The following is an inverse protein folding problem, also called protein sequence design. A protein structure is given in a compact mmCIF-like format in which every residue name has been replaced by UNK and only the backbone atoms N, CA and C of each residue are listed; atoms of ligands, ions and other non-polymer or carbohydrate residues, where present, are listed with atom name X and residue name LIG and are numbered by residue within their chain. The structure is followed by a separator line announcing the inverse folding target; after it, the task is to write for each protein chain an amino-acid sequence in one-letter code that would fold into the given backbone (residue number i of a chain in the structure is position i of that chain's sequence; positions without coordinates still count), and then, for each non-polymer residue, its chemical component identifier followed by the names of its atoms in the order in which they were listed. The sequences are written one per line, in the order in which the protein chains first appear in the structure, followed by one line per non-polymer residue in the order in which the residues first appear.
data_IF_200555680985
#
_entry.id   IF_200555680985
#
_cell.length_a   1.000
_cell.length_b   1.000
_cell.length_c   1.000
_cell.angle_alpha   90.00
_cell.angle_beta   90.00
_cell.angle_gamma   90.00
#
_symmetry.space_group_name_H-M   'P 1'
#
loop_
_entity.id
_entity.type
_entity.pdbx_description
1 polymer ?
#
# COMPACT_ATOMS: atom_id res chain seq x y z
N UNK A 1 -34.03 -49.67 9.48
CA UNK A 1 -32.84 -49.44 10.39
C UNK A 1 -31.89 -48.43 9.86
N UNK A 2 -31.91 -47.27 9.81
CA UNK A 2 -30.39 -46.21 9.37
C UNK A 2 -31.59 -45.29 9.85
N UNK A 3 -31.02 -43.80 10.01
CA UNK A 3 -29.89 -43.59 10.07
C UNK A 3 -29.57 -42.73 11.43
N UNK A 4 -27.89 -43.61 12.19
CA UNK A 4 -27.40 -42.98 13.12
C UNK A 4 -25.86 -41.97 13.13
N UNK A 5 -25.70 -41.91 11.85
CA UNK A 5 -24.20 -41.77 11.80
C UNK A 5 -23.85 -40.34 11.09
N UNK A 6 -24.52 -40.01 10.57
CA UNK A 6 -24.56 -38.37 10.05
C UNK A 6 -24.63 -37.04 11.02
N UNK A 7 -24.69 -37.15 12.22
CA UNK A 7 -25.22 -35.97 13.04
C UNK A 7 -23.64 -35.83 13.87
N UNK A 8 -22.96 -37.17 13.84
CA UNK A 8 -21.82 -36.70 15.07
C UNK A 8 -20.44 -36.28 14.48
N UNK A 9 -20.49 -36.22 12.76
CA UNK A 9 -19.74 -35.52 11.68
C UNK A 9 -19.35 -34.03 12.14
N UNK A 10 -20.51 -33.66 12.41
CA UNK A 10 -20.81 -32.27 12.26
C UNK A 10 -20.90 -31.45 13.12
N UNK A 11 -20.54 -32.13 14.57
CA UNK A 11 -20.49 -31.52 16.26
C UNK A 11 -19.16 -31.42 16.25
N UNK A 12 -18.09 -32.43 15.40
CA UNK A 12 -16.95 -32.28 15.90
C UNK A 12 -16.12 -31.11 14.73
N UNK A 13 -17.02 -30.76 13.67
CA UNK A 13 -16.40 -29.06 13.41
C UNK A 13 -16.69 -27.65 13.85
N UNK A 14 -17.83 -28.26 14.89
CA UNK A 14 -18.08 -27.05 16.21
C UNK A 14 -17.32 -26.64 17.02
N UNK A 15 -16.77 -28.39 17.59
CA UNK A 15 -16.19 -28.03 18.88
C UNK A 15 -14.39 -28.09 18.72
N UNK A 16 -13.92 -27.58 17.47
CA UNK A 16 -12.37 -27.11 17.32
C UNK A 16 -12.17 -25.99 17.30
N UNK A 17 -13.29 -25.06 16.99
CA UNK A 17 -13.69 -23.66 18.15
C UNK A 17 -13.67 -23.81 19.84
N UNK A 18 -14.45 -24.62 20.03
CA UNK A 18 -14.28 -24.27 22.00
C UNK A 18 -12.92 -24.65 22.36
N UNK A 19 -12.19 -25.48 22.22
CA UNK A 19 -10.93 -25.64 23.21
C UNK A 19 -10.18 -24.32 23.29
N UNK A 20 -10.74 -23.85 24.21
CA UNK A 20 -10.02 -22.60 24.73
C UNK A 20 -8.43 -22.17 23.95
N UNK A 21 -8.13 -21.53 22.69
CA UNK A 21 -6.97 -21.13 22.78
C UNK A 21 -7.33 -19.72 23.29
N UNK A 22 -6.78 -19.10 24.79
CA UNK A 22 -6.32 -18.19 25.01
C UNK A 22 -6.25 -17.33 23.81
N UNK A 23 -7.41 -16.17 23.92
CA UNK A 23 -6.95 -14.90 22.64
C UNK A 23 -6.31 -14.11 23.15
N UNK A 24 -5.34 -13.77 23.16
CA UNK A 24 -4.45 -13.25 23.55
C UNK A 24 -4.79 -11.05 23.58
N UNK A 25 -5.13 -10.88 24.87
CA UNK A 25 -5.69 -9.49 24.90
C UNK A 25 -4.42 -7.99 24.55
N UNK A 26 -3.12 -9.06 24.81
CA UNK A 26 -2.08 -7.46 24.32
C UNK A 26 -2.39 -6.91 22.76
N UNK A 27 -2.12 -5.58 23.21
CA UNK A 27 -1.95 -5.16 22.03
C UNK A 27 -0.79 -4.86 21.19
N UNK A 28 -1.11 -5.12 19.88
CA UNK A 28 0.46 -5.08 19.15
C UNK A 28 0.81 -3.62 18.23
N UNK A 29 1.92 -3.29 17.74
CA UNK A 29 2.27 -2.38 17.51
C UNK A 29 2.55 -2.95 16.29
N UNK A 30 1.83 -2.91 15.00
CA UNK A 30 2.28 -3.20 13.81
C UNK A 30 3.20 -3.23 12.71
N UNK A 31 3.41 -1.08 13.59
CA UNK A 31 4.24 -0.31 12.97
C UNK A 31 5.56 0.62 13.73
N UNK A 32 5.37 -0.45 14.78
CA UNK A 32 6.01 0.17 15.79
C UNK A 32 8.05 -0.03 15.27
N UNK A 33 8.05 -1.05 14.40
CA UNK A 33 9.52 -1.33 13.96
C UNK A 33 9.45 -1.58 12.16
N UNK A 34 10.81 -1.18 12.22
CA UNK A 34 10.95 -1.37 10.40
C UNK A 34 11.98 -3.01 9.82
N UNK A 35 11.59 -3.49 10.90
CA UNK A 35 12.14 -4.80 11.02
C UNK A 35 11.11 -6.21 10.21
N UNK A 36 11.25 -6.72 9.60
CA UNK A 36 10.27 -8.05 8.34
C UNK A 36 9.48 -8.72 9.72
N UNK A 37 7.99 -8.59 9.77
CA UNK A 37 6.99 -9.32 10.52
C UNK A 37 7.04 -10.40 9.91
N UNK A 38 7.27 -11.60 11.03
CA UNK A 38 6.44 -12.95 10.92
C UNK A 38 5.11 -12.91 11.11
N UNK A 39 4.34 -13.57 10.40
CA UNK A 39 2.99 -13.94 10.61
C UNK A 39 1.95 -14.85 10.23
N UNK A 40 1.25 -15.20 10.50
CA UNK A 40 0.62 -16.01 9.76
C UNK A 40 -0.86 -16.32 9.96
N UNK A 41 -1.61 -16.23 8.71
CA UNK A 41 -3.24 -16.14 8.72
C UNK A 41 -3.92 -17.46 8.17
N UNK A 42 -4.64 -18.34 8.99
CA UNK A 42 -5.18 -19.79 8.76
C UNK A 42 -6.63 -19.19 8.16
N UNK A 43 -7.27 -19.50 7.52
CA UNK A 43 -8.85 -19.72 6.90
C UNK A 43 -9.11 -19.95 5.93
N UNK A 44 -10.10 -20.10 5.61
CA UNK A 44 -10.90 -20.88 4.03
C UNK A 44 -10.39 -20.21 2.99
N UNK A 45 -9.03 -20.82 2.63
CA UNK A 45 -8.54 -19.95 1.54
C UNK A 45 -9.13 -20.52 0.01
N UNK A 46 -10.01 -21.47 -0.30
CA UNK A 46 -10.91 -21.72 -1.14
C UNK A 46 -11.85 -20.81 -1.19
N UNK A 47 -12.76 -20.24 -0.34
CA UNK A 47 -13.94 -19.89 0.07
C UNK A 47 -12.80 -18.14 -0.26
N UNK A 48 -11.96 -17.90 -0.02
CA UNK A 48 -11.61 -16.40 0.26
C UNK A 48 -11.12 -16.38 -1.22
N UNK A 49 -10.55 -16.83 -2.41
CA UNK A 49 -10.62 -17.44 -3.86
C UNK A 49 -11.92 -16.97 -4.34
N UNK A 50 -12.45 -17.72 -4.15
CA UNK A 50 -13.91 -18.17 -4.88
C UNK A 50 -14.49 -16.38 -4.77
N UNK A 51 -14.60 -16.12 -3.71
CA UNK A 51 -15.66 -14.94 -2.98
C UNK A 51 -15.30 -13.84 -3.66
N UNK A 52 -13.73 -13.65 -3.90
CA UNK A 52 -13.03 -12.77 -4.45
C UNK A 52 -13.86 -11.38 -5.57
N UNK A 53 -14.66 -11.95 -6.36
CA UNK A 53 -15.69 -10.76 -7.03
C UNK A 53 -16.77 -10.13 -6.28
N UNK A 54 -17.18 -11.10 -5.40
CA UNK A 54 -18.05 -10.76 -4.53
C UNK A 54 -17.42 -11.06 -3.08
N UNK A 55 -16.77 -9.69 -2.55
CA UNK A 55 -15.70 -9.91 -1.37
C UNK A 55 -16.95 -9.94 -0.19
N UNK A 56 -16.12 -11.27 0.85
CA UNK A 56 -17.41 -11.73 2.07
C UNK A 56 -16.28 -11.56 3.31
N UNK A 57 -17.09 -10.80 4.34
CA UNK A 57 -15.79 -11.60 5.46
C UNK A 57 -15.81 -12.99 5.88
N UNK A 58 -14.57 -13.38 5.97
CA UNK A 58 -13.94 -14.70 6.42
C UNK A 58 -13.34 -14.60 8.29
N UNK A 59 -14.17 -15.88 8.50
CA UNK A 59 -13.36 -16.13 10.10
C UNK A 59 -11.64 -16.50 9.59
N UNK A 60 -11.13 -15.78 10.37
CA UNK A 60 -9.11 -16.44 10.65
C UNK A 60 -8.57 -15.98 11.51
N UNK A 61 -7.65 -17.07 11.44
CA UNK A 61 -6.57 -16.89 12.91
C UNK A 61 -5.32 -16.01 12.62
N UNK A 62 -5.13 -14.98 12.80
CA UNK A 62 -3.63 -14.06 12.61
C UNK A 62 -3.07 -14.72 13.95
N UNK A 63 -1.65 -15.76 13.46
CA UNK A 63 -0.62 -15.25 14.42
C UNK A 63 0.52 -14.31 14.44
N UNK A 64 0.64 -13.27 15.43
CA UNK A 64 1.88 -13.10 15.31
C UNK A 64 3.04 -13.28 15.60
N UNK A 65 4.33 -13.74 15.16
CA UNK A 65 5.14 -14.02 15.89
C UNK A 65 6.08 -12.76 16.21
N UNK A 66 6.56 -13.21 17.84
CA UNK A 66 7.36 -12.29 18.75
C UNK A 66 8.82 -12.61 19.13
N UNK A 67 8.78 -13.49 19.07
CA UNK A 67 9.99 -14.45 19.33
C UNK A 67 10.27 -16.31 18.73
N UNK A 68 10.72 -16.77 19.46
CA UNK A 68 10.68 -18.21 18.97
C UNK A 68 9.92 -18.83 19.46
N UNK A 69 9.89 -18.43 20.85
CA UNK A 69 9.15 -19.04 21.90
C UNK A 69 7.78 -18.24 22.59
N UNK A 70 7.47 -17.30 21.40
CA UNK A 70 6.54 -16.30 22.06
C UNK A 70 5.58 -15.85 20.64
N UNK A 71 4.27 -16.08 20.39
CA UNK A 71 3.33 -15.48 19.50
C UNK A 71 1.73 -14.65 20.26
N UNK A 72 1.14 -14.14 19.52
CA UNK A 72 0.18 -13.25 19.93
C UNK A 72 -0.77 -13.88 18.36
N UNK A 73 -1.97 -14.92 18.96
CA UNK A 73 -2.92 -15.54 18.42
C UNK A 73 -4.37 -14.30 18.66
N UNK A 74 -4.74 -13.99 17.44
CA UNK A 74 -6.11 -12.98 17.22
C UNK A 74 -7.41 -13.65 16.40
N UNK A 75 -8.26 -13.69 16.93
CA UNK A 75 -9.30 -13.91 16.12
C UNK A 75 -9.74 -12.63 15.19
N UNK A 76 -9.41 -13.02 13.73
CA UNK A 76 -9.82 -11.80 13.15
C UNK A 76 -10.69 -11.55 11.64
N UNK A 77 -11.44 -10.94 11.01
CA UNK A 77 -11.77 -11.42 9.93
C UNK A 77 -11.09 -10.67 8.80
N UNK A 78 -11.47 -11.57 7.93
CA UNK A 78 -10.90 -10.78 6.42
C UNK A 78 -11.49 -10.86 5.42
N UNK A 79 -11.18 -9.73 4.00
CA UNK A 79 -12.09 -9.69 3.23
C UNK A 79 -11.02 -9.19 2.11
N UNK A 80 -11.59 -9.89 0.80
CA UNK A 80 -10.56 -9.56 -0.24
C UNK A 80 -10.75 -7.81 -0.49
N UNK A 81 -9.64 -6.81 -1.41
CA UNK A 81 -9.66 -5.98 -1.56
C UNK A 81 -9.16 -5.43 -2.66
N UNK A 82 -9.40 -4.12 -3.08
CA UNK A 82 -8.56 -3.75 -4.31
C UNK A 82 -9.60 -4.13 -6.18
N UNK A 83 -10.20 -2.80 -6.42
CA UNK A 83 -10.97 -3.14 -7.73
C UNK A 83 -10.18 -3.87 -8.66
N UNK A 84 -9.46 -3.71 -8.68
CA UNK A 84 -8.35 -4.18 -10.41
C UNK A 84 -7.36 -5.72 -9.82
N UNK A 85 -7.20 -5.29 -8.48
CA UNK A 85 -6.24 -6.65 -8.58
C UNK A 85 -7.21 -7.67 -7.63
N UNK A 86 -8.27 -7.44 -6.99
CA UNK A 86 -9.59 -8.94 -7.34
C UNK A 86 -9.69 -9.34 -8.43
N UNK A 87 -9.73 -8.79 -9.59
CA UNK A 87 -10.02 -9.36 -10.91
C UNK A 87 -8.67 -9.99 -11.57
N UNK A 88 -7.71 -9.39 -11.03
CA UNK A 88 -6.08 -9.82 -12.07
C UNK A 88 -5.83 -10.85 -11.14
N UNK A 89 -6.00 -10.81 -9.44
CA UNK A 89 -5.00 -11.90 -8.73
C UNK A 89 -5.25 -13.15 -8.69
N UNK A 90 -4.90 -13.75 -8.76
CA UNK A 90 -5.10 -15.47 -8.24
C UNK A 90 -5.54 -15.45 -6.52
N UNK A 91 -4.74 -14.64 -5.95
CA UNK A 91 -4.94 -13.98 -4.32
C UNK A 91 -4.47 -13.20 -3.89
N UNK A 92 -6.00 -12.23 -4.37
CA UNK A 92 -5.66 -11.04 -4.41
C UNK A 92 -5.50 -10.22 -2.74
N UNK A 93 -5.02 -8.74 -2.52
CA UNK A 93 -4.74 -8.09 -1.56
C UNK A 93 -6.04 -8.03 -0.13
N UNK A 94 -5.44 -8.02 0.57
CA UNK A 94 -6.65 -8.32 1.87
C UNK A 94 -6.72 -7.48 2.75
N UNK A 95 -8.11 -6.73 3.38
CA UNK A 95 -8.50 -6.18 4.29
C UNK A 95 -8.35 -7.26 5.24
N UNK A 96 -7.76 -7.14 6.93
CA UNK A 96 -7.78 -7.84 8.27
C UNK A 96 -8.30 -6.73 9.02
N UNK A 97 -9.65 -7.61 9.88
CA UNK A 97 -10.52 -6.89 10.49
C UNK A 97 -10.47 -7.14 12.09
N UNK A 98 -10.00 -6.89 12.75
CA UNK A 98 -9.56 -7.10 14.26
C UNK A 98 -10.54 -5.87 15.28
N UNK A 99 -11.00 -6.49 16.05
CA UNK A 99 -11.60 -5.81 17.08
C UNK A 99 -11.98 -4.37 17.06
N UNK A 100 -10.51 -3.63 17.38
CA UNK A 100 -10.51 -1.95 17.18
C UNK A 100 -9.73 -1.67 16.31
N UNK A 101 -9.12 -2.39 15.22
CA UNK A 101 -8.24 -2.24 14.41
C UNK A 101 -8.75 -2.49 12.96
N UNK A 102 -8.07 -2.15 11.58
CA UNK A 102 -7.72 -2.56 10.68
C UNK A 102 -6.74 -2.60 9.44
N UNK A 103 -6.27 -3.67 9.19
CA UNK A 103 -5.14 -3.38 8.45
C UNK A 103 -5.17 -4.06 6.91
N UNK A 104 -4.35 -3.05 6.15
CA UNK A 104 -4.20 -3.29 4.80
C UNK A 104 -3.21 -4.01 4.39
N UNK A 105 -3.48 -5.37 3.74
CA UNK A 105 -2.22 -6.48 3.38
C UNK A 105 -2.25 -6.11 2.08
N UNK A 106 -1.15 -5.98 1.38
CA UNK A 106 -0.67 -6.47 0.18
C UNK A 106 -0.10 -7.81 0.14
N UNK A 107 -0.49 -8.32 -0.77
CA UNK A 107 -0.30 -9.72 -1.03
C UNK A 107 0.23 -9.99 -2.40
N UNK A 108 1.11 -11.48 -2.55
CA UNK A 108 1.60 -11.86 -3.67
C UNK A 108 1.47 -11.55 -5.17
N UNK A 109 -0.34 -11.15 -4.78
CA UNK A 109 -0.93 -11.62 -6.42
C UNK A 109 -1.12 -12.70 -7.31
N UNK A 110 -0.02 -13.11 -7.36
CA UNK A 110 0.30 -14.40 -8.15
C UNK A 110 1.60 -15.27 -7.61
N UNK A 111 1.48 -16.63 -7.36
CA UNK A 111 3.15 -17.31 -6.84
C UNK A 111 3.82 -17.27 -7.79
N UNK A 112 4.62 -16.48 -7.97
CA UNK A 112 5.73 -15.89 -8.67
C UNK A 112 6.93 -15.15 -8.30
N UNK A 113 8.01 -15.05 -8.82
CA UNK A 113 8.98 -14.31 -8.67
C UNK A 113 8.93 -12.67 -8.97
N UNK A 114 8.33 -12.94 -10.15
CA UNK A 114 8.02 -11.69 -10.84
C UNK A 114 6.75 -10.64 -9.79
N UNK A 115 6.06 -11.47 -9.45
CA UNK A 115 4.65 -10.85 -8.15
C UNK A 115 5.04 -10.47 -7.22
N UNK A 116 6.11 -11.07 -6.70
CA UNK A 116 6.41 -11.04 -5.45
C UNK A 116 7.69 -9.65 -5.62
N UNK A 117 8.72 -9.01 -6.59
CA UNK A 117 9.27 -8.54 -6.74
C UNK A 117 8.29 -7.21 -7.10
N UNK A 118 7.26 -7.41 -7.65
CA UNK A 118 5.87 -6.29 -7.41
C UNK A 118 5.66 -5.37 -6.16
N UNK A 119 5.59 -6.73 -5.27
CA UNK A 119 4.84 -6.39 -3.74
C UNK A 119 6.56 -5.57 -3.04
N UNK A 120 7.67 -6.03 -3.27
CA UNK A 120 8.81 -4.98 -2.98
C UNK A 120 8.84 -4.21 -3.50
N UNK A 121 8.63 -3.47 -5.18
CA UNK A 121 9.09 -2.61 -5.44
C UNK A 121 7.77 -1.37 -4.96
N UNK A 122 6.56 -1.75 -4.70
CA UNK A 122 5.55 -1.40 -4.38
C UNK A 122 5.44 -0.50 -2.78
N UNK A 123 6.42 -1.63 -1.78
CA UNK A 123 6.60 -1.29 -0.55
C UNK A 123 7.84 -0.11 -0.72
N UNK A 124 9.12 -0.30 -1.74
CA UNK A 124 9.80 0.82 -1.68
C UNK A 124 9.34 2.01 -2.17
N UNK A 125 7.96 1.75 -2.72
CA UNK A 125 7.56 3.46 -3.38
C UNK A 125 7.16 4.00 -2.21
N UNK A 126 6.18 3.37 -1.54
CA UNK A 126 5.91 3.61 0.57
C UNK A 126 7.15 3.93 0.65
N UNK A 127 8.05 3.59 1.29
CA UNK A 127 9.10 4.08 1.99
C UNK A 127 9.71 5.48 0.96
N UNK A 128 10.04 5.47 0.11
CA UNK A 128 10.68 6.30 -0.70
C UNK A 128 9.46 7.90 -0.33
N UNK A 129 8.31 7.66 -0.68
CA UNK A 129 7.52 8.66 0.08
C UNK A 129 7.28 8.95 1.35
N UNK A 130 7.45 7.85 2.15
CA UNK A 130 8.03 8.51 4.10
C UNK A 130 8.94 9.46 3.69
N UNK A 131 10.03 9.32 3.24
CA UNK A 131 10.91 10.71 3.39
C UNK A 131 10.51 11.60 3.05
N UNK A 132 9.73 11.89 2.11
CA UNK A 132 9.05 13.14 1.46
C UNK A 132 8.42 14.13 1.98
N UNK A 133 7.51 13.60 3.30
CA UNK A 133 6.43 13.69 4.09
C UNK A 133 6.20 12.99 5.25
N UNK A 134 5.81 13.60 6.43
CA UNK A 134 5.40 12.82 7.21
C UNK A 134 3.59 12.42 6.91
N UNK A 135 2.64 13.26 6.16
CA UNK A 135 1.73 13.05 5.63
C UNK A 135 1.69 11.55 4.49
N UNK A 136 1.91 10.77 4.99
CA UNK A 136 2.42 9.23 4.42
C UNK A 136 1.62 8.02 5.48
N UNK A 137 1.12 6.69 4.58
CA UNK A 137 0.73 6.02 5.30
C UNK A 137 2.43 5.47 5.74
N UNK A 138 2.35 4.67 7.13
CA UNK A 138 3.08 3.61 7.29
C UNK A 138 3.14 2.58 6.97
N UNK A 139 4.20 1.80 6.76
CA UNK A 139 3.85 0.08 6.03
C UNK A 139 4.90 -0.51 6.81
N UNK A 140 4.67 -2.03 6.75
CA UNK A 140 5.84 -2.60 7.06
C UNK A 140 5.90 -4.30 6.40
N UNK A 141 6.82 -4.60 6.31
CA UNK A 141 7.20 -5.77 5.01
C UNK A 141 6.83 -6.67 6.09
N UNK A 142 6.28 -8.16 5.41
CA UNK A 142 5.89 -8.87 6.37
C UNK A 142 6.19 -10.53 5.56
N UNK A 143 6.76 -11.61 5.96
CA UNK A 143 6.75 -12.56 5.85
C UNK A 143 5.42 -13.59 6.09
N UNK A 144 4.68 -13.92 5.25
CA UNK A 144 3.39 -14.64 5.62
C UNK A 144 3.21 -16.11 5.53
N UNK A 145 2.69 -16.97 6.43
CA UNK A 145 2.39 -18.63 6.01
C UNK A 145 0.86 -18.51 6.10
N UNK A 146 0.26 -18.43 5.08
CA UNK A 146 -1.33 -18.83 4.90
C UNK A 146 -1.38 -20.18 4.78
N UNK A 147 -2.43 -20.79 5.71
CA UNK A 147 -2.95 -21.74 5.88
C UNK A 147 -4.34 -22.32 5.65
N UNK A 148 -4.56 -23.34 5.16
CA UNK A 148 -5.81 -23.65 4.83
C UNK A 148 -7.11 -24.63 5.75
N UNK A 149 -7.55 -23.54 6.18
CA UNK A 149 -8.20 -24.53 7.81
C UNK A 149 -9.20 -26.17 7.26
N UNK A 150 -9.27 -26.04 5.58
CA UNK A 150 -9.70 -27.52 5.54
C UNK A 150 -9.07 -28.05 4.80
N UNK A 151 -7.52 -27.69 4.48
CA UNK A 151 -6.26 -28.83 4.08
C UNK A 151 -5.51 -27.82 4.65
N UNK A 152 -4.49 -28.39 5.97
CA UNK A 152 -3.71 -27.86 6.42
C UNK A 152 -2.60 -28.00 6.19
N UNK A 153 -2.15 -29.01 5.20
CA UNK A 153 -1.43 -29.78 4.23
C UNK A 153 -0.99 -28.30 3.27
N UNK A 154 -1.96 -27.68 2.81
CA UNK A 154 -1.86 -26.56 2.00
C UNK A 154 -1.83 -25.68 2.69
N UNK A 155 -0.46 -24.90 1.70
CA UNK A 155 0.12 -23.82 3.47
C UNK A 155 0.94 -22.56 1.88
N UNK A 156 1.03 -21.73 2.05
CA UNK A 156 1.41 -20.86 0.86
C UNK A 156 2.62 -19.76 1.66
N UNK A 157 4.01 -19.98 1.77
CA UNK A 157 4.59 -18.76 2.47
C UNK A 157 4.93 -17.32 1.36
N UNK A 158 5.08 -16.32 1.42
CA UNK A 158 4.96 -15.14 0.28
C UNK A 158 5.50 -14.21 1.48
N UNK A 159 6.30 -13.30 0.44
CA UNK A 159 6.22 -11.54 1.23
C UNK A 159 4.95 -10.75 0.84
N UNK A 160 4.91 -10.18 1.42
CA UNK A 160 3.76 -9.15 1.91
C UNK A 160 4.34 -7.45 2.09
N UNK A 161 3.34 -6.95 2.68
CA UNK A 161 3.48 -5.62 3.18
C UNK A 161 2.10 -5.11 3.65
N UNK A 162 1.91 -4.84 5.08
CA UNK A 162 0.73 -3.89 5.89
C UNK A 162 1.05 -2.44 5.38
N UNK A 163 -0.44 -1.97 5.03
CA UNK A 163 -0.70 -0.83 5.29
C UNK A 163 -1.17 -0.06 6.28
N UNK A 164 -0.83 0.62 7.00
CA UNK A 164 -1.46 1.66 8.34
C UNK A 164 -3.27 2.33 8.48
N UNK A 165 -3.98 2.07 8.61
CA UNK A 165 -5.36 2.37 8.58
C UNK A 165 -5.37 3.96 8.51
N UNK A 166 -6.52 4.20 7.86
CA UNK A 166 -6.39 5.36 7.23
C UNK A 166 -6.44 6.95 8.67
N UNK A 167 -7.21 5.94 9.71
CA UNK A 167 -7.50 6.75 10.53
C UNK A 167 -6.44 6.70 11.74
N UNK A 168 -5.71 6.11 11.72
CA UNK A 168 -4.55 6.50 12.82
C UNK A 168 -3.55 6.89 11.88
N UNK A 169 -3.09 7.06 10.41
CA UNK A 169 -2.24 7.78 9.65
C UNK A 169 -2.99 9.37 9.97
N UNK A 170 -4.27 9.43 10.66
CA UNK A 170 -4.40 10.46 10.01
C UNK A 170 -4.35 11.29 12.14
N UNK A 171 -4.56 10.46 13.11
CA UNK A 171 -4.71 10.69 14.02
C UNK A 171 -3.01 11.01 14.72
N UNK A 172 -2.21 10.08 13.98
CA UNK A 172 -0.99 10.36 14.00
C UNK A 172 -0.21 11.82 13.84
N UNK A 173 -0.98 12.61 12.56
CA UNK A 173 -0.64 14.07 12.06
C UNK A 173 -1.56 14.60 12.74
N UNK A 174 -2.23 14.63 13.79
CA UNK A 174 -3.16 15.40 14.69
C UNK A 174 -4.57 16.08 13.18
N UNK A 175 -4.90 14.89 12.89
CA UNK A 175 -5.62 15.32 11.77
C UNK A 175 -7.00 14.91 11.82
N UNK A 176 -7.83 14.72 10.79
CA UNK A 176 -8.94 13.63 10.36
C UNK A 176 -8.99 13.82 8.78
N UNK A 177 -9.29 12.25 8.50
CA UNK A 177 -9.52 12.21 7.36
C UNK A 177 -10.73 12.58 6.39
N UNK A 178 -11.18 13.37 5.69
CA UNK A 178 -11.89 13.78 4.59
C UNK A 178 -12.22 13.56 3.58
N UNK A 179 -13.85 12.86 4.32
CA UNK A 179 -14.62 11.97 3.08
C UNK A 179 -15.55 13.15 2.46
N UNK A 180 -15.12 13.54 1.68
CA UNK A 180 -16.17 14.40 0.91
C UNK A 180 -15.41 14.50 -0.90
N UNK A 181 -16.26 14.03 -1.56
CA UNK A 181 -15.81 13.89 -2.88
C UNK A 181 -16.15 15.78 -3.66
N UNK A 182 -15.85 15.43 -4.51
CA UNK A 182 -15.28 16.72 -5.37
C UNK A 182 -14.77 18.05 -4.72
N UNK A 183 -13.99 18.01 -4.48
CA UNK A 183 -12.18 18.63 -3.66
C UNK A 183 -11.64 18.46 -4.74
N UNK A 184 -11.06 19.97 -5.04
CA UNK A 184 -10.04 19.99 -6.00
C UNK A 184 -9.15 20.20 -5.29
N UNK A 185 -7.32 20.33 -6.29
CA UNK A 185 -6.14 20.44 -5.89
C UNK A 185 -5.78 22.18 -5.32
N UNK A 186 -6.97 22.90 -5.95
CA UNK A 186 -7.11 24.23 -5.27
C UNK A 186 -7.48 24.62 -4.14
N UNK A 187 -7.78 23.22 -3.50
CA UNK A 187 -7.79 23.23 -1.93
C UNK A 187 -7.34 22.63 -1.26
N UNK A 188 -6.13 22.30 -1.52
CA UNK A 188 -5.05 21.69 -0.79
C UNK A 188 -3.59 22.65 -0.21
N UNK A 189 -3.28 22.44 0.98
CA UNK A 189 -1.79 23.07 0.57
C UNK A 189 -0.90 22.91 -0.23
N UNK A 190 -0.64 24.27 -0.37
CA UNK A 190 0.06 24.47 -2.30
C UNK A 190 1.07 23.62 -2.02
N UNK A 191 2.42 23.67 -1.02
CA UNK A 191 3.33 22.96 -0.76
C UNK A 191 3.11 21.52 -0.43
N UNK A 192 2.01 20.89 0.23
CA UNK A 192 1.99 19.29 0.07
C UNK A 192 1.33 19.12 -1.17
N UNK A 193 0.31 19.51 -1.91
CA UNK A 193 0.21 19.82 -3.11
C UNK A 193 1.53 19.17 -4.37
N UNK A 194 2.12 20.29 -4.18
CA UNK A 194 3.30 20.49 -4.76
C UNK A 194 4.71 19.04 -4.38
N UNK A 195 4.30 18.56 -3.67
CA UNK A 195 4.81 17.29 -2.76
C UNK A 195 4.75 15.78 -3.55
N UNK A 196 3.01 15.48 -3.56
CA UNK A 196 2.44 14.58 -4.01
C UNK A 196 2.48 14.67 -5.57
N UNK A 197 2.27 16.02 -6.03
CA UNK A 197 2.14 16.13 -7.47
C UNK A 197 3.85 15.84 -8.08
N UNK A 198 4.99 15.90 -7.06
CA UNK A 198 6.58 15.98 -7.94
C UNK A 198 6.53 14.60 -7.67
N UNK A 199 6.25 14.17 -6.09
CA UNK A 199 6.67 12.50 -6.13
C UNK A 199 5.96 11.66 -6.97
N UNK A 200 4.79 11.65 -7.50
CA UNK A 200 4.35 10.53 -8.10
C UNK A 200 4.73 11.02 -9.89
N UNK A 201 5.06 12.23 -10.22
CA UNK A 201 5.46 12.85 -11.41
C UNK A 201 7.41 11.99 -11.82
N UNK A 202 8.09 11.81 -10.38
CA UNK A 202 8.97 11.11 -10.21
C UNK A 202 9.40 9.91 -10.09
N UNK A 203 7.93 8.63 -9.65
CA UNK A 203 8.07 7.98 -9.63
C UNK A 203 7.10 7.35 -11.46
N UNK A 204 6.99 8.21 -11.69
CA UNK A 204 5.58 7.62 -12.83
C UNK A 204 4.38 7.57 -12.90
N UNK A 205 3.99 7.77 -11.65
CA UNK A 205 2.48 7.04 -11.22
C UNK A 205 1.39 8.26 -11.94
N UNK A 206 0.49 7.83 -12.68
CA UNK A 206 -0.79 9.07 -13.17
C UNK A 206 -2.38 8.57 -12.97
N UNK A 207 -2.00 6.76 -12.00
CA UNK A 207 -3.50 6.25 -11.67
C UNK A 207 -3.73 7.10 -10.26
N UNK A 208 -3.54 8.64 -10.04
CA UNK A 208 -4.23 9.10 -9.02
C UNK A 208 -5.71 10.35 -9.19
N UNK A 209 -5.81 10.86 -8.86
CA UNK A 209 -6.72 11.73 -8.34
C UNK A 209 -7.37 12.17 -7.43
N UNK A 210 -6.77 13.90 -7.23
CA UNK A 210 -7.66 14.87 -5.94
C UNK A 210 -8.94 14.90 -6.05
N UNK A 211 -9.52 15.11 -7.03
CA UNK A 211 -10.92 15.41 -7.09
C UNK A 211 -12.15 13.85 -6.94
N UNK A 212 -11.35 12.87 -7.07
CA UNK A 212 -12.15 11.83 -7.29
C UNK A 212 -11.50 10.84 -6.31
N UNK A 213 -10.78 11.87 -5.36
CA UNK A 213 -10.63 10.96 -4.34
C UNK A 213 -9.75 9.40 -4.68
N UNK A 214 -9.25 9.19 -5.66
CA UNK A 214 -8.96 8.51 -6.38
C UNK A 214 -7.09 8.11 -6.14
N UNK A 215 -6.39 6.91 -5.13
CA UNK A 215 -5.34 6.98 -4.39
C UNK A 215 -4.45 8.47 -4.22
N UNK A 216 -5.52 9.05 -3.49
CA UNK A 216 -5.10 9.95 -3.01
C UNK A 216 -6.40 10.02 -1.32
N UNK A 217 -5.70 10.41 -0.19
CA UNK A 217 -7.08 10.95 0.58
C UNK A 217 -5.92 12.02 1.43
N UNK A 218 -7.29 12.81 2.06
CA UNK A 218 -7.27 14.55 2.34
C UNK A 218 -7.41 14.39 3.50
N UNK A 219 -6.74 15.01 4.35
CA UNK A 219 -5.85 15.27 5.41
C UNK A 219 -6.83 16.57 5.72
N UNK A 220 -7.38 17.11 7.01
CA UNK A 220 -7.67 18.31 7.69
C UNK A 220 -7.55 18.22 9.25
N UNK A 221 -6.05 19.02 9.48
CA UNK A 221 -5.68 19.13 10.37
C UNK A 221 -6.45 19.59 11.27
N UNK A 222 -6.55 19.54 12.86
CA UNK A 222 -7.16 19.70 13.92
C UNK A 222 -7.13 21.43 14.52
N UNK A 223 -6.10 21.71 14.53
CA UNK A 223 -5.42 23.03 15.33
C UNK A 223 -5.10 23.50 14.22
N UNK A 224 -5.76 23.49 12.98
CA UNK A 224 -4.99 24.80 12.19
C UNK A 224 -6.06 25.82 12.15
N UNK A 225 -6.16 27.23 11.69
CA UNK A 225 -7.22 27.94 10.70
C UNK A 225 -6.79 27.94 9.40
N UNK A 226 -6.44 27.10 8.84
CA UNK A 226 -6.05 26.93 7.53
C UNK A 226 -6.95 26.20 6.82
N UNK A 227 -8.09 26.25 6.09
CA UNK A 227 -9.12 25.61 5.44
C UNK A 227 -8.44 24.99 4.34
N UNK A 228 -7.15 24.90 4.67
CA UNK A 228 -6.05 23.76 3.08
C UNK A 228 -6.40 22.28 3.69
N UNK A 229 -6.52 21.15 2.43
CA UNK A 229 -6.44 20.45 3.16
C UNK A 229 -4.75 19.47 2.88
N UNK A 230 -4.69 18.47 3.58
CA UNK A 230 -3.20 17.89 3.00
C UNK A 230 -3.12 16.76 2.62
N UNK A 231 -3.17 16.54 1.10
CA UNK A 231 -3.11 15.40 0.06
C UNK A 231 -2.02 14.37 0.35
N UNK A 232 -2.46 12.97 0.67
CA UNK A 232 -1.66 11.90 1.02
C UNK A 232 -1.53 10.90 -0.44
N UNK A 233 -0.77 10.70 -0.97
CA UNK A 233 -1.01 9.63 -1.97
C UNK A 233 -0.59 8.01 -1.42
N UNK A 234 -1.26 7.15 -2.08
CA UNK A 234 -1.04 5.77 -1.94
C UNK A 234 -1.25 4.75 -3.16
N UNK A 235 -1.47 3.76 -2.93
CA UNK A 235 -1.67 2.48 -4.15
C UNK A 235 -0.72 3.03 -5.15
N UNK A 236 0.62 2.77 -4.94
CA UNK A 236 1.68 2.81 -5.92
C UNK A 236 2.03 1.74 -7.49
N UNK A 237 1.10 0.66 -7.27
CA UNK A 237 1.44 -0.55 -8.16
C UNK A 237 1.12 0.22 -9.54
N UNK A 238 0.68 1.15 -10.12
CA UNK A 238 0.37 1.30 -11.90
C UNK A 238 1.41 2.42 -12.28
N UNK A 239 2.29 2.46 -11.00
CA UNK A 239 3.44 3.95 -11.36
C UNK A 239 4.56 2.99 -12.62
N UNK A 240 5.35 3.58 -13.35
CA UNK A 240 6.92 3.11 -13.90
C UNK A 240 7.74 2.26 -13.17
N UNK A 241 7.70 2.93 -11.61
CA UNK A 241 8.74 2.34 -10.96
C UNK A 241 8.23 1.22 -10.34
N UNK A 242 6.74 0.70 -10.67
CA UNK A 242 6.90 -0.60 -10.30
C UNK A 242 6.39 -1.41 -11.53
N UNK A 243 5.59 -0.89 -12.58
CA UNK A 243 6.04 -1.47 -13.55
C UNK A 243 5.42 -3.08 -13.35
N UNK A 244 4.25 -3.15 -12.77
CA UNK A 244 3.27 -4.21 -12.94
C UNK A 244 2.59 -5.01 -14.32
N UNK A 245 2.68 -6.44 -14.55
CA UNK A 245 2.37 -6.50 -16.04
C UNK A 245 1.14 -6.30 -16.05
N UNK A 246 0.12 -5.77 -15.37
CA UNK A 246 -1.09 -5.65 -15.14
C UNK A 246 -1.78 -3.66 -15.72
N UNK A 247 -0.41 -2.70 -15.07
CA UNK A 247 -0.25 -1.89 -15.11
C UNK A 247 -0.39 -1.50 -16.59
N UNK A 248 -1.10 -0.48 -16.86
CA UNK A 248 -0.93 0.26 -18.27
C UNK A 248 -1.48 1.51 -18.05
N UNK A 249 -0.67 2.58 -19.53
CA UNK A 249 -0.72 4.05 -19.30
C UNK A 249 -2.49 3.89 -18.96
N UNK A 250 -2.20 5.44 -18.44
CA UNK A 250 -3.88 6.10 -17.85
C UNK A 250 -4.56 6.40 -19.27
N UNK A 251 -5.58 6.17 -19.42
CA UNK A 251 -6.82 6.70 -20.63
C UNK A 251 -6.82 8.05 -20.75
N UNK A 252 -6.70 8.31 -22.40
CA UNK A 252 -6.42 9.89 -22.44
C UNK A 252 -5.38 10.85 -21.93
N UNK A 253 -4.41 10.52 -21.24
CA UNK A 253 -3.25 10.91 -21.35
C UNK A 253 -2.48 10.73 -23.03
N UNK A 254 -1.39 11.40 -23.51
CA UNK A 254 -0.37 11.45 -24.38
C UNK A 254 0.59 10.15 -23.86
N UNK A 255 0.23 9.48 -23.14
CA UNK A 255 1.43 8.65 -22.83
C UNK A 255 1.40 7.67 -23.60
N UNK A 256 2.52 6.33 -24.14
CA UNK A 256 2.64 5.31 -24.81
C UNK A 256 2.85 3.97 -23.62
N UNK A 257 3.72 4.73 -22.29
CA UNK A 257 4.26 3.34 -21.64
C UNK A 257 3.91 4.01 -20.12
N UNK A 258 3.59 2.88 -19.08
CA UNK A 258 3.63 3.57 -18.17
C UNK A 258 4.83 3.30 -17.08
N UNK A 259 5.74 3.57 -17.98
CA UNK A 259 7.25 4.04 -17.61
C UNK A 259 7.57 5.90 -17.95
N UNK A 260 6.40 6.40 -18.83
CA UNK A 260 6.91 8.07 -19.44
C UNK A 260 5.80 8.70 -18.16
N UNK A 261 6.62 9.84 -17.67
CA UNK A 261 6.12 10.83 -16.92
C UNK A 261 5.31 11.21 -17.15
N UNK A 262 4.38 11.97 -16.69
CA UNK A 262 3.25 13.00 -16.81
C UNK A 262 3.11 13.28 -15.47
N UNK A 263 2.69 14.79 -15.63
CA UNK A 263 2.46 15.71 -14.60
C UNK A 263 0.63 16.09 -14.51
N UNK A 264 0.51 15.36 -13.29
CA UNK A 264 -1.18 15.65 -13.19
C UNK A 264 -1.16 16.77 -12.03
N UNK A 265 -0.39 17.59 -11.38
CA UNK A 265 -0.28 18.55 -10.30
C UNK A 265 -0.81 19.50 -10.74
N UNK A 266 -1.49 20.41 -9.99
CA UNK A 266 -1.61 22.15 -10.56
C UNK A 266 -0.48 22.98 -10.91
N UNK A 267 -0.99 23.88 -11.69
CA UNK A 267 0.29 25.01 -11.98
C UNK A 267 0.48 25.78 -10.90
N UNK A 268 1.52 25.21 -10.38
CA UNK A 268 2.00 25.45 -8.53
C UNK A 268 2.85 26.88 -9.27
N UNK A 269 2.81 27.53 -8.01
CA UNK A 269 3.37 29.32 -8.42
C UNK A 269 5.12 28.62 -8.07
N UNK A 270 5.86 29.14 -8.96
CA UNK A 270 7.53 29.07 -8.84
C UNK A 270 8.50 28.72 -8.30
N UNK A 271 7.80 29.68 -6.84
CA UNK A 271 8.51 29.45 -5.52
C UNK A 271 8.40 28.87 -4.33
N UNK A 272 7.08 27.88 -4.62
CA UNK A 272 6.66 26.75 -3.81
C UNK A 272 6.97 25.82 -4.60
N UNK A 273 7.00 25.65 -5.97
CA UNK A 273 7.58 24.21 -6.32
C UNK A 273 9.04 24.41 -6.56
N UNK A 274 9.87 25.70 -6.54
CA UNK A 274 11.37 25.60 -6.23
C UNK A 274 11.73 24.88 -5.22
N UNK A 275 11.03 25.38 -4.19
CA UNK A 275 11.42 25.15 -2.46
C UNK A 275 11.22 23.19 -2.25
N UNK A 276 10.07 22.47 -3.24
CA UNK A 276 10.20 20.98 -3.48
C UNK A 276 10.76 20.63 -4.52
N UNK A 277 11.69 21.29 -5.50
CA UNK A 277 12.55 20.28 -5.71
C UNK A 277 13.43 20.54 -5.20
N UNK A 278 14.11 21.71 -4.40
CA UNK A 278 15.06 21.61 -3.83
C UNK A 278 15.56 20.30 -2.52
N UNK A 279 13.95 20.30 -1.75
CA UNK A 279 13.64 18.80 -0.82
C UNK A 279 14.54 18.06 -1.73
N UNK A 280 13.54 17.77 -3.13
CA UNK A 280 14.28 16.22 -3.95
C UNK A 280 15.57 15.93 -3.91
N UNK A 281 16.46 17.56 -4.23
CA UNK A 281 17.22 17.04 -4.63
C UNK A 281 18.53 16.50 -3.39
N UNK A 282 17.92 17.17 -1.73
CA UNK A 282 18.99 16.70 -1.01
C UNK A 282 18.26 15.38 -0.98
N UNK A 283 16.94 14.96 -0.66
CA UNK A 283 17.20 13.86 -0.46
C UNK A 283 16.90 12.63 -1.65
N UNK A 284 18.03 13.10 -2.87
CA UNK A 284 18.03 11.80 -3.57
C UNK A 284 19.17 10.66 -2.78
N UNK A 285 19.98 11.07 -2.25
CA UNK A 285 20.97 10.23 -1.72
C UNK A 285 20.16 9.17 -1.02
N UNK A 286 19.17 9.58 0.01
CA UNK A 286 18.62 9.15 0.75
C UNK A 286 17.48 7.83 0.22
N UNK A 287 16.84 8.43 -1.28
CA UNK A 287 15.80 7.38 -2.20
C UNK A 287 17.03 6.65 -2.81
N UNK A 288 18.38 6.90 -2.96
CA UNK A 288 18.98 5.90 -4.07
C UNK A 288 19.62 4.33 -2.70
N UNK A 289 20.09 4.90 -1.42
CA UNK A 289 20.24 4.51 -0.30
C UNK A 289 18.95 3.22 -0.47
N UNK A 290 17.88 3.80 -0.17
CA UNK A 290 16.78 3.04 0.55
C UNK A 290 16.10 2.01 -0.89
N UNK A 291 16.87 2.08 -2.11
CA UNK A 291 16.55 1.33 -2.89
C UNK A 291 17.88 -0.15 -2.60
N UNK A 292 19.09 0.78 -2.97
CA UNK A 292 19.94 -0.16 -2.68
C UNK A 292 20.47 -1.04 -1.66
N UNK A 293 19.67 -0.36 -0.64
CA UNK A 293 19.97 -1.45 1.06
C UNK A 293 18.65 -2.36 1.21
N UNK A 294 18.09 -2.25 0.34
CA UNK A 294 16.54 -3.09 0.44
C UNK A 294 17.01 -4.39 -0.03
N UNK A 295 17.34 -5.88 0.79
CA UNK A 295 17.75 -6.70 1.17
C UNK A 295 17.32 -7.85 0.03
N UNK A 296 15.71 -7.86 -0.38
CA UNK A 296 15.14 -8.50 -0.85
C UNK A 296 14.24 -8.25 -2.38
N UNK A 297 15.15 -7.37 -2.68
CA UNK A 297 14.93 -7.19 -4.05
C UNK A 297 16.45 -7.90 -4.65
N UNK A 298 16.24 -8.82 -6.46
CA UNK A 298 18.01 -8.92 -6.88
C UNK A 298 18.33 -7.62 -7.12
N UNK A 299 19.78 -7.39 -7.39
CA UNK A 299 20.52 -6.16 -7.73
C UNK A 299 20.31 -5.52 -9.12
N UNK A 300 20.04 -6.49 -9.74
CA UNK A 300 19.27 -6.32 -11.37
C UNK A 300 18.16 -5.55 -11.33
N UNK A 301 17.13 -5.94 -10.22
CA UNK A 301 15.99 -4.91 -9.92
C UNK A 301 15.94 -3.74 -8.85
N UNK A 302 17.28 -3.68 -8.61
CA UNK A 302 17.63 -2.24 -7.79
C UNK A 302 18.38 -1.34 -8.60
N UNK A 303 18.81 -1.77 -10.02
CA UNK A 303 19.84 -1.16 -10.33
C UNK A 303 18.97 -0.32 -11.44
N UNK A 304 17.46 -1.15 -11.98
CA UNK A 304 16.86 -0.65 -12.42
C UNK A 304 16.23 0.34 -12.04
N UNK A 305 15.57 0.31 -11.02
CA UNK A 305 15.02 1.03 -9.59
C UNK A 305 15.97 2.71 -9.84
N UNK A 306 17.09 2.21 -9.34
CA UNK A 306 18.18 3.54 -9.32
C UNK A 306 18.23 4.29 -10.50
N UNK A 307 18.29 3.97 -11.64
CA UNK A 307 18.01 4.00 -13.10
C UNK A 307 17.08 5.01 -13.13
N UNK A 308 15.89 4.36 -13.10
CA UNK A 308 14.59 5.10 -13.37
C UNK A 308 14.59 6.35 -12.72
N UNK A 309 14.87 6.53 -10.78
CA UNK A 309 14.86 7.67 -10.48
C UNK A 309 16.12 8.80 -10.68
N UNK A 310 16.95 7.78 -10.95
CA UNK A 310 18.08 9.01 -11.73
C UNK A 310 17.93 9.95 -12.78
N UNK A 311 16.66 8.80 -13.69
CA UNK A 311 15.93 9.97 -14.83
C UNK A 311 15.27 10.80 -14.54
N UNK A 312 14.58 10.70 -13.67
CA UNK A 312 13.68 12.12 -13.06
C UNK A 312 15.24 13.16 -12.26
N UNK A 313 16.00 12.93 -11.68
CA UNK A 313 17.27 13.83 -11.30
C UNK A 313 17.67 14.66 -12.49
N UNK A 314 17.87 13.60 -13.67
CA UNK A 314 18.71 14.07 -14.60
C UNK A 314 17.98 15.43 -15.50
N UNK A 315 16.63 15.25 -15.34
CA UNK A 315 15.39 16.30 -16.03
C UNK A 315 15.50 17.65 -14.97
N UNK A 316 15.84 16.85 -14.29
CA UNK A 316 15.83 18.43 -12.33
C UNK A 316 16.96 18.91 -12.48
N UNK A 317 18.04 18.11 -12.81
CA UNK A 317 19.38 19.49 -13.12
C UNK A 317 19.18 20.77 -14.30
N UNK A 318 18.22 20.74 -15.12
CA UNK A 318 17.90 21.28 -15.89
C UNK A 318 16.19 21.88 -15.57
N UNK A 319 16.30 23.20 -14.23
CA UNK A 319 15.47 23.44 -13.62
C UNK A 319 14.15 23.85 -15.29
N UNK A 320 14.91 24.58 -15.69
CA UNK A 320 13.86 25.29 -16.88
C UNK A 320 12.84 24.34 -17.85
N UNK A 321 14.15 22.95 -17.93
CA UNK A 321 13.37 21.81 -18.89
C UNK A 321 11.98 20.95 -17.77
N UNK A 322 12.66 20.86 -16.91
CA UNK A 322 11.43 20.40 -15.72
C UNK A 322 10.36 21.59 -15.68
N UNK A 323 10.51 23.16 -15.61
CA UNK A 323 9.31 23.80 -15.08
C UNK A 323 8.48 23.68 -16.67
N UNK A 324 9.14 23.47 -17.74
CA UNK A 324 8.40 23.77 -19.11
C UNK A 324 7.83 22.61 -19.38
N UNK A 325 8.12 21.49 -18.84
CA UNK A 325 7.31 19.95 -18.78
C UNK A 325 6.00 20.31 -17.77
N UNK A 326 5.88 20.20 -17.06
CA UNK A 326 5.13 20.79 -15.69
C UNK A 326 4.37 21.86 -16.11
N UNK A 327 4.67 23.04 -16.59
CA UNK A 327 3.54 23.82 -16.80
C UNK A 327 2.80 23.04 -18.22
N UNK A 328 3.08 22.50 -18.98
CA UNK A 328 2.50 21.82 -20.14
C UNK A 328 1.53 21.23 -20.08
N UNK A 329 1.57 20.19 -18.99
CA UNK A 329 0.44 19.03 -18.16
C UNK A 329 -0.52 19.42 -17.16
N UNK A 330 0.30 21.04 -16.48
CA UNK A 330 -0.46 20.72 -15.15
C UNK A 330 -1.89 21.76 -15.03
N UNK A 331 -2.83 21.00 -14.29
CA UNK A 331 -4.33 21.36 -14.09
C UNK A 331 -4.33 22.87 -13.67
N UNK A 332 -5.16 23.29 -14.79
CA UNK A 332 -5.79 25.02 -14.14
C UNK A 332 -6.95 24.96 -13.58
#
# INVERSE_FOLDING_TARGET
MKPLTYIVFLLFAKTLFTQGQNMDERKFDFFGSEEILHISLSFDMREYVKSKSDPKNLDALLTVKISDYDSINTAVRIKARGQMRRNYCSFPPMLIKMKDSRLKLVTHCNQTAQNENYVFKEYLAYKLFNLVTPYSFKTRLVQINYTDLNNPRRSISSFGFLIENDDNMALRNNAVVLDNDNISQKHMNERDMARVALFNYMIGNTDWSVLQQHNIKVLVPRDTFSNKGIPVAYDFDYSGFVQTSYSAPTEGLPIKMVTERYYLGNCIIKEELQVVMEQFEDLKYEFLSTIDEFEYLPDASKRKLAYYINGFFRIQRNQDVLLSQLNRTCQR
#
